data_IF_971212819143
#
_entry.id   IF_971212819143
#
_cell.length_a   1.000
_cell.length_b   1.000
_cell.length_c   1.000
_cell.angle_alpha   90.00
_cell.angle_beta   90.00
_cell.angle_gamma   90.00
#
_symmetry.space_group_name_H-M   'P 1'
#
loop_
_entity.id
_entity.type
_entity.pdbx_description
1 polymer ?
#
# COMPACT_ATOMS: atom_id res chain seq x y z
N UNK A 1 -23.55 -0.74 -24.49
CA UNK A 1 -22.24 -0.48 -23.82
C UNK A 1 -22.10 -1.06 -22.23
N UNK A 2 -20.95 -1.97 -22.20
CA UNK A 2 -20.56 -2.68 -21.17
C UNK A 2 -20.37 -1.73 -19.93
N UNK A 3 -20.87 -1.72 -18.93
CA UNK A 3 -20.33 -0.56 -17.91
C UNK A 3 -18.87 -1.38 -17.91
N UNK A 4 -17.70 -0.20 -17.93
CA UNK A 4 -16.41 -0.42 -17.56
C UNK A 4 -16.85 -0.53 -16.08
N UNK A 5 -16.96 -1.05 -15.03
CA UNK A 5 -17.19 -1.46 -13.52
C UNK A 5 -15.82 -0.38 -13.27
N UNK A 6 -15.81 0.84 -12.57
CA UNK A 6 -14.48 1.40 -12.18
C UNK A 6 -13.78 0.35 -10.97
N UNK A 7 -12.79 -0.43 -11.91
CA UNK A 7 -11.62 -1.41 -11.00
C UNK A 7 -11.49 -0.17 -9.62
N UNK A 8 -12.36 -0.36 -8.67
CA UNK A 8 -11.69 0.23 -7.36
C UNK A 8 -10.19 -0.65 -6.86
N UNK A 9 -9.19 0.65 -6.64
CA UNK A 9 -8.36 0.53 -6.08
C UNK A 9 -8.48 -0.18 -5.35
N UNK A 10 -7.76 -1.46 -4.34
CA UNK A 10 -8.28 -2.49 -3.58
C UNK A 10 -7.24 -3.60 -3.15
N UNK A 11 -7.45 -4.07 -2.59
CA UNK A 11 -6.70 -5.37 -2.02
C UNK A 11 -6.98 -6.46 -3.34
N UNK A 12 -5.70 -7.13 -3.85
CA UNK A 12 -5.96 -7.78 -4.57
C UNK A 12 -4.22 -9.36 -4.89
N UNK A 13 -4.89 -10.22 -5.35
CA UNK A 13 -3.73 -10.72 -5.76
C UNK A 13 -3.56 -10.99 -6.72
N UNK A 14 -1.76 -10.90 -7.14
CA UNK A 14 -0.98 -11.09 -8.07
C UNK A 14 0.59 -12.30 -8.24
N UNK A 15 0.33 -13.22 -8.51
CA UNK A 15 1.93 -14.15 -8.82
C UNK A 15 1.91 -14.72 -7.42
N UNK A 16 0.83 -14.86 -6.67
CA UNK A 16 0.76 -15.64 -5.44
C UNK A 16 1.34 -14.43 -4.00
N UNK A 17 1.13 -13.53 -4.61
CA UNK A 17 1.57 -12.44 -3.73
C UNK A 17 -0.25 -11.33 -3.46
N UNK A 18 -0.07 -11.54 -1.77
CA UNK A 18 -0.63 -10.17 -1.54
C UNK A 18 -0.32 -8.37 -1.96
N UNK A 19 -1.34 -7.68 -2.42
CA UNK A 19 -1.15 -6.17 -2.49
C UNK A 19 -2.60 -5.46 -2.22
N UNK A 20 -1.90 -4.09 -1.81
CA UNK A 20 -3.01 -2.84 -0.91
C UNK A 20 -2.54 -1.96 -2.52
N UNK A 21 -3.57 -1.00 -2.62
CA UNK A 21 -3.51 0.41 -3.72
C UNK A 21 -2.90 1.46 -2.66
N UNK A 22 -1.48 2.16 -3.32
CA UNK A 22 -1.68 3.29 -1.88
C UNK A 22 -2.35 3.80 -1.36
N UNK A 23 -3.37 4.16 -2.45
CA UNK A 23 -4.69 5.01 -1.73
C UNK A 23 -5.89 4.47 -0.63
N UNK A 24 -5.33 3.23 -0.87
CA UNK A 24 -6.45 2.33 0.17
C UNK A 24 -5.69 2.52 1.68
N UNK A 25 -4.57 2.44 1.51
CA UNK A 25 -3.40 2.17 3.10
C UNK A 25 -3.95 3.47 3.95
N UNK A 26 -4.39 4.46 3.56
CA UNK A 26 -5.01 5.47 4.76
C UNK A 26 -6.20 4.98 4.84
N UNK A 27 -6.94 4.29 4.56
CA UNK A 27 -8.34 4.19 4.80
C UNK A 27 -8.38 2.54 5.81
N UNK A 28 -7.26 1.80 5.42
CA UNK A 28 -7.10 0.60 6.30
C UNK A 28 -6.36 0.42 7.59
N UNK A 29 -5.34 1.82 7.63
CA UNK A 29 -4.01 1.91 8.63
C UNK A 29 -4.27 3.37 9.18
N UNK A 30 -3.51 3.23 10.38
CA UNK A 30 -3.46 4.68 11.08
C UNK A 30 -2.81 5.52 10.34
N UNK A 31 -1.87 4.90 8.88
CA UNK A 31 -1.40 6.04 8.42
C UNK A 31 -1.87 7.16 7.09
N UNK A 32 -1.36 8.57 7.40
CA UNK A 32 -1.99 9.34 6.96
C UNK A 32 -1.46 9.33 5.15
N UNK A 33 -2.20 9.84 4.22
CA UNK A 33 -1.58 9.89 2.49
C UNK A 33 -0.32 10.41 2.77
N UNK A 34 -0.01 11.56 3.67
CA UNK A 34 0.98 12.38 3.28
C UNK A 34 2.34 10.98 4.09
N UNK A 35 2.13 10.13 5.09
CA UNK A 35 2.91 9.11 5.93
C UNK A 35 3.29 8.31 4.40
N UNK A 36 2.59 7.89 3.65
CA UNK A 36 2.53 6.84 2.93
C UNK A 36 3.64 7.40 1.71
N UNK A 37 3.46 8.70 1.46
CA UNK A 37 3.90 9.14 0.40
C UNK A 37 5.73 9.39 0.71
N UNK A 38 6.01 9.78 1.97
CA UNK A 38 6.60 10.13 2.52
C UNK A 38 7.73 8.67 2.70
N UNK A 39 7.23 7.35 3.54
CA UNK A 39 7.77 6.01 3.53
C UNK A 39 8.36 5.96 1.83
N UNK A 40 6.87 6.00 0.55
CA UNK A 40 7.47 6.03 -0.66
C UNK A 40 8.62 6.40 -0.96
N UNK A 41 8.50 7.80 -0.61
CA UNK A 41 9.81 8.89 -1.36
C UNK A 41 11.18 8.71 -0.44
N UNK A 42 11.13 7.72 0.35
CA UNK A 42 12.46 7.54 1.29
C UNK A 42 12.67 6.26 0.76
N UNK A 43 12.09 5.59 0.47
CA UNK A 43 12.54 4.18 -0.07
C UNK A 43 12.08 2.64 1.27
N UNK A 44 11.43 3.30 2.39
CA UNK A 44 10.71 2.51 3.03
C UNK A 44 9.31 1.66 2.87
N UNK A 45 8.88 1.86 1.53
CA UNK A 45 7.78 1.37 0.82
C UNK A 45 7.77 1.12 -0.43
N UNK A 46 8.38 0.14 -1.07
CA UNK A 46 8.14 -0.21 -2.43
C UNK A 46 7.20 -0.17 -3.34
N UNK A 47 7.08 0.61 -4.08
CA UNK A 47 6.00 0.82 -5.29
C UNK A 47 5.84 0.01 -6.43
N UNK A 48 4.85 -0.94 -6.66
CA UNK A 48 4.60 -1.41 -7.82
C UNK A 48 3.26 -0.86 -8.54
N UNK A 49 3.65 -0.84 -9.95
CA UNK A 49 2.65 -0.39 -11.34
C UNK A 49 2.23 -2.00 -11.14
N UNK A 50 0.51 -1.73 -10.94
CA UNK A 50 -0.32 -2.68 -11.63
C UNK A 50 -1.54 -2.35 -12.05
N UNK A 51 -1.49 -2.64 -13.48
CA UNK A 51 -2.58 -2.04 -14.90
C UNK A 51 -2.91 -0.55 -14.31
N UNK A 52 -1.95 0.45 -14.09
CA UNK A 52 -2.24 1.64 -13.80
C UNK A 52 -2.09 1.91 -12.18
N UNK A 53 -2.29 1.18 -11.50
CA UNK A 53 -2.77 1.30 -10.15
C UNK A 53 -1.29 1.09 -9.53
N UNK A 54 -0.92 2.19 -8.75
CA UNK A 54 0.01 2.15 -7.62
C UNK A 54 -0.21 1.38 -7.00
N UNK A 55 0.58 0.72 -6.02
CA UNK A 55 0.29 -1.02 -4.83
C UNK A 55 2.17 -1.34 -4.78
N UNK A 56 1.16 -1.39 -2.96
CA UNK A 56 2.64 -2.31 -2.85
C UNK A 56 2.27 -3.05 -2.23
N UNK A 57 3.24 -4.55 -1.89
CA UNK A 57 2.83 -5.49 -0.89
C UNK A 57 2.55 -5.93 0.26
N UNK A 58 1.37 -5.82 0.64
CA UNK A 58 1.27 -6.70 1.95
C UNK A 58 2.46 -6.61 2.93
N UNK A 59 3.17 -7.72 2.79
CA UNK A 59 4.17 -8.14 3.82
C UNK A 59 4.92 -6.83 3.93
N UNK A 60 5.31 -6.13 2.65
CA UNK A 60 6.25 -4.88 2.84
C UNK A 60 5.70 -3.77 3.66
N UNK A 61 4.20 -3.55 3.67
CA UNK A 61 3.40 -2.87 4.61
C UNK A 61 3.38 -3.26 6.08
N UNK A 62 3.45 -4.62 6.02
CA UNK A 62 3.16 -4.76 7.72
C UNK A 62 4.77 -4.69 8.18
N UNK A 63 5.59 -4.88 7.84
CA UNK A 63 7.28 -4.56 8.24
C UNK A 63 7.44 -3.23 8.52
N UNK A 64 6.95 -2.26 7.48
CA UNK A 64 7.05 -0.77 7.84
C UNK A 64 6.16 -0.75 9.08
N UNK A 65 5.33 -1.11 8.65
CA UNK A 65 4.39 -1.33 10.55
C UNK A 65 4.72 -1.85 11.46
N UNK A 66 5.41 -2.76 11.28
CA UNK A 66 6.13 -3.36 12.70
C UNK A 66 7.43 -2.31 12.96
N UNK A 67 8.41 -1.60 12.37
CA UNK A 67 9.23 -1.25 12.15
C UNK A 67 8.95 0.18 13.24
N UNK A 68 7.99 0.92 12.24
CA UNK A 68 7.48 2.02 13.20
C UNK A 68 6.70 1.92 15.00
N UNK A 69 6.49 0.71 15.04
CA UNK A 69 6.19 0.42 16.15
C UNK A 69 7.36 0.69 17.11
N UNK A 70 8.46 -0.11 16.59
CA UNK A 70 9.37 -0.24 17.27
C UNK A 70 10.30 0.48 17.76
N UNK A 71 10.40 2.07 16.92
CA UNK A 71 10.71 2.88 17.00
C UNK A 71 9.95 3.85 18.19
N UNK A 72 8.67 3.74 17.86
CA UNK A 72 7.76 4.54 19.16
C UNK A 72 7.85 3.53 20.56
N UNK A 73 8.70 2.26 21.03
CA UNK A 73 8.79 1.80 22.15
C UNK A 73 10.32 2.30 22.77
N UNK A 74 10.64 3.36 21.79
CA UNK A 74 12.44 3.50 22.78
C UNK A 74 12.33 4.79 23.47
#
# INVERSE_FOLDING_TARGET
>A
MKRQVPVKPGYFIRGGREFIALSEIPRATWFSSSDITTAVSIGELSVTVINGCKATSLGELFRFMDSIKREACR
#
